data_IF_505541076720
#
_entry.id   IF_505541076720
#
_cell.length_a   1.000
_cell.length_b   1.000
_cell.length_c   1.000
_cell.angle_alpha   90.00
_cell.angle_beta   90.00
_cell.angle_gamma   90.00
#
_symmetry.space_group_name_H-M   'P 1'
#
loop_
_entity.id
_entity.type
_entity.pdbx_description
1 polymer ?
#
# COMPACT_ATOMS: atom_id res chain seq x y z
N UNK A 1 -25.22 -22.73 -24.95
CA UNK A 1 -24.38 -21.93 -24.78
C UNK A 1 -23.37 -21.80 -23.95
N UNK A 2 -21.97 -21.73 -23.99
CA UNK A 2 -21.16 -21.52 -23.01
C UNK A 2 -20.84 -20.51 -22.44
N UNK A 3 -21.06 -20.47 -21.13
CA UNK A 3 -20.76 -19.24 -20.35
C UNK A 3 -19.45 -18.75 -20.20
N UNK A 4 -18.34 -17.84 -20.90
CA UNK A 4 -17.65 -17.40 -20.68
C UNK A 4 -17.17 -17.34 -19.21
N UNK A 5 -17.06 -17.57 -18.65
CA UNK A 5 -15.80 -17.53 -17.08
C UNK A 5 -15.28 -16.26 -17.73
N UNK A 6 -15.89 -15.64 -17.24
CA UNK A 6 -15.31 -13.82 -17.16
C UNK A 6 -13.87 -14.28 -16.24
N UNK A 7 -12.52 -13.94 -16.76
CA UNK A 7 -11.26 -13.63 -15.64
C UNK A 7 -11.98 -12.69 -15.09
N UNK A 8 -11.75 -13.05 -13.70
CA UNK A 8 -11.87 -12.50 -12.46
C UNK A 8 -11.04 -10.91 -12.74
N UNK A 9 -11.49 -9.78 -12.41
CA UNK A 9 -10.89 -8.48 -12.51
C UNK A 9 -9.69 -9.03 -11.75
N UNK A 10 -8.28 -8.36 -11.95
CA UNK A 10 -7.02 -8.56 -10.66
C UNK A 10 -6.75 -7.63 -9.65
N UNK A 11 -8.43 -6.71 -9.73
CA UNK A 11 -8.44 -5.72 -8.86
C UNK A 11 -9.83 -5.98 -7.57
N UNK A 12 -10.36 -7.19 -7.66
CA UNK A 12 -11.15 -7.77 -7.16
C UNK A 12 -11.12 -8.23 -5.71
N UNK A 13 -11.77 -7.82 -4.86
CA UNK A 13 -11.53 -8.32 -3.43
C UNK A 13 -11.59 -9.38 -3.14
N UNK A 14 -11.13 -10.40 -2.26
CA UNK A 14 -11.38 -12.02 -2.21
C UNK A 14 -12.05 -11.70 -1.10
N UNK A 15 -13.62 -12.91 -1.74
CA UNK A 15 -14.41 -13.41 -0.86
C UNK A 15 -13.50 -14.23 0.06
N UNK A 16 -13.58 -13.88 1.41
CA UNK A 16 -12.97 -15.06 3.10
C UNK A 16 -14.44 -14.62 3.47
N UNK A 17 -15.80 -16.16 3.36
CA UNK A 17 -16.50 -16.45 4.08
C UNK A 17 -16.60 -16.45 5.41
N UNK A 18 -15.19 -16.03 6.40
CA UNK A 18 -15.20 -15.71 7.75
C UNK A 18 -14.93 -14.20 7.81
N UNK A 19 -14.98 -13.17 7.11
CA UNK A 19 -15.25 -11.92 7.14
C UNK A 19 -15.97 -11.14 7.70
N UNK A 20 -16.40 -10.73 9.33
CA UNK A 20 -17.30 -9.82 9.29
C UNK A 20 -17.32 -8.79 8.84
N UNK A 21 -18.31 -8.60 8.19
CA UNK A 21 -18.86 -6.88 7.37
C UNK A 21 -18.85 -5.65 8.30
N UNK A 22 -19.51 -6.12 9.78
CA UNK A 22 -19.58 -4.78 10.28
C UNK A 22 -18.39 -4.66 10.74
N UNK A 23 -17.13 -5.22 11.33
CA UNK A 23 -16.16 -5.22 11.70
C UNK A 23 -14.97 -4.59 11.02
N UNK A 24 -15.72 -4.95 9.69
CA UNK A 24 -14.39 -4.63 8.41
C UNK A 24 -15.16 -2.92 8.39
N UNK A 25 -16.48 -2.60 8.16
CA UNK A 25 -17.11 -1.17 7.91
C UNK A 25 -16.81 -0.45 9.26
N UNK A 26 -16.38 -0.51 10.64
CA UNK A 26 -16.05 0.19 11.07
C UNK A 26 -14.32 0.28 11.34
N UNK A 27 -13.85 -0.43 10.76
CA UNK A 27 -11.90 -0.79 10.70
C UNK A 27 -11.75 0.08 9.77
N UNK A 28 -12.77 0.51 8.37
CA UNK A 28 -12.16 1.11 7.16
C UNK A 28 -12.70 2.55 8.06
N UNK A 29 -14.12 2.95 8.26
CA UNK A 29 -14.00 4.52 8.94
C UNK A 29 -13.15 4.92 9.90
N UNK A 30 -12.53 3.96 10.80
CA UNK A 30 -11.35 4.44 11.90
C UNK A 30 -10.43 5.18 11.45
N UNK A 31 -9.90 4.32 9.90
CA UNK A 31 -8.79 3.78 9.42
C UNK A 31 -8.88 5.14 8.11
N UNK A 32 -10.04 5.86 7.50
CA UNK A 32 -10.12 6.57 7.15
C UNK A 32 -10.57 7.85 7.81
N UNK A 33 -10.59 8.30 8.92
CA UNK A 33 -10.72 9.22 9.88
C UNK A 33 -9.22 9.32 9.75
N UNK A 34 -8.09 8.25 10.78
CA UNK A 34 -7.01 8.30 10.73
C UNK A 34 -6.40 8.98 9.64
N UNK A 35 -6.08 8.48 8.76
CA UNK A 35 -5.31 9.02 7.43
C UNK A 35 -6.00 10.53 7.09
N UNK A 36 -7.16 11.23 7.58
CA UNK A 36 -7.49 12.41 7.04
C UNK A 36 -6.99 13.11 8.27
N UNK A 37 -6.92 13.37 9.44
CA UNK A 37 -6.12 13.39 10.29
C UNK A 37 -4.50 13.46 10.68
N UNK A 38 -3.97 12.29 9.81
CA UNK A 38 -2.68 11.99 9.54
C UNK A 38 -1.84 11.64 11.13
N UNK A 39 -2.42 10.79 11.19
CA UNK A 39 -2.57 9.86 13.14
C UNK A 39 -1.83 8.67 12.31
N UNK A 40 -1.68 8.36 11.03
CA UNK A 40 -1.08 7.68 10.77
C UNK A 40 0.29 7.64 10.20
N UNK A 41 1.05 7.56 10.97
CA UNK A 41 2.63 7.39 11.25
C UNK A 41 3.42 6.48 10.40
N UNK A 42 3.25 5.36 10.16
CA UNK A 42 3.54 4.22 9.61
C UNK A 42 3.05 3.65 9.09
N UNK A 43 2.85 2.92 7.76
CA UNK A 43 2.25 1.80 6.85
C UNK A 43 1.74 0.82 7.17
N UNK A 44 2.75 0.09 8.13
CA UNK A 44 2.11 -0.82 9.17
C UNK A 44 0.73 -0.97 9.72
N UNK A 45 0.62 0.69 10.03
CA UNK A 45 -0.52 0.48 10.93
C UNK A 45 -1.85 0.83 9.96
N UNK A 46 -1.49 0.86 8.95
CA UNK A 46 -3.01 0.40 7.83
C UNK A 46 -3.92 -1.01 8.27
N UNK A 47 -3.10 -2.28 7.99
CA UNK A 47 -3.86 -3.16 8.75
C UNK A 47 -4.72 -2.97 9.94
N UNK A 48 -3.97 -2.18 11.24
CA UNK A 48 -4.32 -2.10 12.31
C UNK A 48 -4.74 -3.38 13.03
N UNK A 49 -6.09 -3.02 13.24
CA UNK A 49 -6.76 -4.14 14.24
C UNK A 49 -7.22 -5.49 13.78
N UNK A 50 -7.91 -5.31 12.59
CA UNK A 50 -8.05 -5.97 11.63
C UNK A 50 -7.79 -6.55 10.26
N UNK A 51 -6.82 -7.01 11.01
CA UNK A 51 -5.47 -7.51 9.46
C UNK A 51 -6.45 -8.23 8.54
N UNK A 52 -6.89 -8.84 8.83
CA UNK A 52 -7.79 -10.18 7.75
C UNK A 52 -8.30 -9.56 6.96
N UNK A 53 -9.29 -8.66 7.45
CA UNK A 53 -10.56 -7.76 6.91
C UNK A 53 -9.74 -6.95 5.87
N UNK A 54 -8.77 -5.92 6.41
CA UNK A 54 -8.15 -5.22 5.68
C UNK A 54 -7.18 -6.06 4.07
N UNK A 55 -6.43 -6.74 4.88
CA UNK A 55 -5.69 -8.31 3.86
C UNK A 55 -6.94 -8.18 2.95
N UNK A 56 -7.75 -8.74 2.46
CA UNK A 56 -8.86 -9.58 1.93
C UNK A 56 -9.38 -8.34 1.50
N UNK A 57 -10.26 -6.57 1.92
CA UNK A 57 -10.02 -6.02 1.19
C UNK A 57 -9.48 -5.13 0.50
N UNK A 58 -8.20 -5.59 0.35
CA UNK A 58 -6.84 -5.06 -0.68
C UNK A 58 -7.13 -6.25 -1.20
N UNK A 59 -7.36 -7.57 -1.65
CA UNK A 59 -7.09 -8.49 -2.26
C UNK A 59 -5.31 -8.95 -2.03
N UNK A 60 -4.94 -9.15 -1.02
CA UNK A 60 -3.73 -9.40 -0.83
C UNK A 60 -3.32 -10.62 0.22
N UNK A 61 -2.28 -11.28 -0.32
CA UNK A 61 -2.03 -12.58 0.91
C UNK A 61 -1.07 -12.18 1.44
N UNK A 62 -1.51 -12.85 2.99
CA UNK A 62 -1.31 -12.35 4.12
C UNK A 62 0.39 -11.79 4.17
N UNK A 63 1.69 -12.72 3.96
CA UNK A 63 2.88 -12.49 3.62
C UNK A 63 2.99 -11.13 2.54
N UNK A 64 2.14 -11.19 1.88
CA UNK A 64 2.37 -9.87 0.49
C UNK A 64 1.90 -8.82 1.43
N UNK A 65 0.87 -8.77 2.40
CA UNK A 65 0.42 -7.81 2.64
C UNK A 65 1.10 -7.05 4.23
N UNK A 66 2.28 -7.88 4.89
CA UNK A 66 2.98 -7.49 5.85
C UNK A 66 4.28 -7.01 5.31
N UNK A 67 5.30 -8.12 4.38
CA UNK A 67 6.29 -7.23 3.92
C UNK A 67 6.48 -6.14 3.24
N UNK A 68 5.08 -5.71 2.81
CA UNK A 68 5.05 -4.58 1.67
C UNK A 68 4.71 -2.97 2.63
N UNK A 69 3.48 -3.24 3.68
CA UNK A 69 3.28 -2.48 4.25
C UNK A 69 4.20 -2.31 5.65
N UNK A 70 5.40 -2.81 5.86
CA UNK A 70 6.27 -2.76 6.99
C UNK A 70 7.02 -2.73 6.18
N UNK A 71 7.57 -2.60 4.95
CA UNK A 71 8.76 -1.63 4.03
C UNK A 71 8.13 -1.33 2.60
N UNK A 72 7.66 0.52 3.01
CA UNK A 72 6.63 1.02 1.98
C UNK A 72 8.19 1.15 0.74
N UNK A 73 9.13 0.60 0.89
CA UNK A 73 10.01 0.60 -0.26
C UNK A 73 9.45 -0.09 -1.52
N UNK A 74 8.60 -1.37 -0.91
CA UNK A 74 8.35 -2.50 -1.48
C UNK A 74 6.73 -2.63 -2.37
N UNK A 75 6.43 -1.63 -1.59
CA UNK A 75 5.14 -1.30 -1.99
C UNK A 75 4.31 -0.51 -3.35
N UNK A 76 3.87 -0.97 -4.06
CA UNK A 76 3.04 -0.50 -5.27
C UNK A 76 2.44 0.15 -5.82
N UNK A 77 2.24 1.12 -6.70
CA UNK A 77 1.14 1.50 -7.02
C UNK A 77 0.03 1.45 -7.08
N UNK A 78 -0.40 0.53 -7.30
CA UNK A 78 -1.65 -0.57 -7.13
C UNK A 78 -2.10 -0.63 -5.56
N UNK A 79 -0.85 -0.65 -4.62
CA UNK A 79 -1.28 -0.84 -3.23
C UNK A 79 -1.83 0.30 -2.47
N UNK A 80 -0.70 1.46 -3.29
CA UNK A 80 -1.70 2.66 -2.56
C UNK A 80 -2.73 3.04 -3.62
N UNK A 81 -3.32 2.94 -4.66
CA UNK A 81 -4.66 3.01 -5.27
C UNK A 81 -5.39 2.24 -4.14
N UNK A 82 -5.52 0.68 -4.11
CA UNK A 82 -6.56 0.09 -3.44
C UNK A 82 -6.41 0.39 -2.11
N UNK A 83 -5.76 1.25 -1.59
CA UNK A 83 -6.02 1.69 -0.02
C UNK A 83 -6.23 2.58 0.02
N UNK A 84 -6.35 3.56 -0.78
CA UNK A 84 -7.32 5.15 -0.79
C UNK A 84 -8.35 4.68 -1.82
N UNK A 85 -8.76 3.63 -2.67
CA UNK A 85 -10.63 3.24 -2.68
C UNK A 85 -10.95 2.67 -1.47
N UNK A 86 -10.70 1.51 -0.56
CA UNK A 86 -11.38 1.03 0.18
C UNK A 86 -11.12 1.93 1.49
N UNK A 87 -10.32 2.71 1.57
CA UNK A 87 -10.46 3.74 2.46
C UNK A 87 -11.34 5.11 2.27
N UNK A 88 -11.64 5.28 1.02
CA UNK A 88 -12.20 6.57 0.46
C UNK A 88 -11.65 7.71 0.82
N UNK A 89 -10.40 7.65 0.67
CA UNK A 89 -9.77 8.44 1.26
C UNK A 89 -9.14 9.29 -0.57
N UNK A 90 -7.92 10.16 -0.52
CA UNK A 90 -7.20 10.80 -1.36
C UNK A 90 -6.09 9.93 -1.77
N UNK A 91 -5.09 9.28 -2.96
CA UNK A 91 -4.15 8.46 -2.62
C UNK A 91 -2.93 9.48 -2.26
N UNK A 92 -3.25 10.97 -2.54
CA UNK A 92 -1.85 11.87 -2.83
C UNK A 92 -1.45 11.29 -0.74
N UNK A 93 -2.49 11.31 0.01
CA UNK A 93 -2.26 11.11 1.61
C UNK A 93 -1.67 9.75 1.97
N UNK A 94 -1.81 8.97 1.55
CA UNK A 94 -1.43 6.96 1.47
C UNK A 94 -0.10 7.27 1.05
N UNK A 95 0.15 7.48 -0.17
CA UNK A 95 1.42 8.22 -0.82
C UNK A 95 2.39 8.69 -0.08
N UNK A 96 2.24 10.01 0.71
CA UNK A 96 3.34 11.42 1.61
C UNK A 96 3.01 10.04 2.63
N UNK A 97 2.38 9.41 3.12
CA UNK A 97 2.63 8.41 4.06
C UNK A 97 3.68 7.03 3.65
N UNK A 98 3.89 6.72 2.51
CA UNK A 98 4.49 5.73 2.37
C UNK A 98 5.63 6.55 2.01
N UNK A 99 6.22 7.79 1.05
CA UNK A 99 7.49 7.66 1.18
C UNK A 99 8.05 9.02 1.92
N UNK A 100 7.43 9.09 3.06
CA UNK A 100 7.98 9.61 4.47
C UNK A 100 8.54 8.91 5.20
N UNK A 101 8.50 7.28 5.15
CA UNK A 101 8.46 6.10 5.89
C UNK A 101 9.55 5.80 5.42
N UNK A 102 9.52 5.96 3.39
CA UNK A 102 10.65 5.25 2.61
C UNK A 102 11.89 5.89 3.11
N UNK A 103 11.87 7.23 2.82
CA UNK A 103 12.99 8.16 2.66
C UNK A 103 13.63 7.73 4.01
N UNK A 104 13.12 7.59 5.24
CA UNK A 104 13.76 7.40 6.19
C UNK A 104 14.34 6.07 6.49
N UNK A 105 14.27 4.96 5.79
CA UNK A 105 14.84 3.97 5.68
C UNK A 105 15.37 3.47 4.10
N UNK A 106 15.64 4.65 3.74
CA UNK A 106 16.36 4.74 2.63
C UNK A 106 17.85 4.57 2.08
N UNK A 107 18.72 3.88 1.88
CA UNK A 107 20.02 4.61 1.82
C UNK A 107 20.31 4.97 0.41
N UNK A 108 20.69 6.41 0.36
CA UNK A 108 21.23 6.62 -1.28
C UNK A 108 21.63 6.11 -2.05
N UNK A 109 21.43 5.57 -3.38
CA UNK A 109 22.33 5.07 -4.22
C UNK A 109 23.54 5.70 -4.64
N UNK A 110 24.45 5.62 -4.28
CA UNK A 110 26.16 5.93 -4.63
C UNK A 110 25.89 5.32 -6.43
N UNK A 111 26.14 6.51 -7.45
CA UNK A 111 26.44 6.29 -9.20
C UNK A 111 27.28 6.92 -9.13
N UNK A 112 28.21 7.42 -8.28
CA UNK A 112 29.77 7.88 -8.45
C UNK A 112 30.73 7.22 -9.76
N UNK A 113 31.18 6.01 -9.00
CA UNK A 113 31.52 5.27 -10.30
C UNK A 113 30.99 5.43 -11.99
N UNK A 114 29.87 6.07 -11.98
CA UNK A 114 29.59 6.09 -13.53
C UNK A 114 29.51 7.32 -14.11
N UNK A 115 29.53 8.26 -12.95
CA UNK A 115 30.00 10.12 -13.09
C UNK A 115 30.97 10.12 -14.11
N UNK A 116 31.21 10.86 -14.98
CA UNK A 116 32.51 11.95 -14.69
C UNK A 116 32.96 12.52 -13.62
N UNK A 117 34.37 12.29 -13.19
CA UNK A 117 35.06 12.68 -11.84
C UNK A 117 34.89 14.67 -12.52
N UNK A 118 34.47 15.56 -11.66
CA UNK A 118 34.26 16.97 -11.70
C UNK A 118 35.54 17.08 -11.94
N UNK A 119 36.12 16.86 -13.50
CA UNK A 119 37.17 17.79 -14.41
C UNK A 119 37.48 16.59 -15.46
N UNK A 120 37.03 15.63 -15.52
CA UNK A 120 37.28 15.08 -16.80
C UNK A 120 36.07 15.50 -17.74
N UNK A 121 35.75 16.22 -17.78
CA UNK A 121 35.31 16.84 -19.33
C UNK A 121 35.85 16.57 -20.51
N UNK A 122 36.26 15.58 -21.40
CA UNK A 122 36.91 15.39 -21.99
C UNK A 122 36.17 15.74 -23.62
N UNK A 123 36.38 16.56 -24.67
CA UNK A 123 35.92 16.96 -25.31
C UNK A 123 35.34 15.86 -26.47
#
# INVERSE_FOLDING_TARGET
MKSEKKKPDDNTAKEDSNLNAKTLEKALRTLKSRLATNDIKYMKEIPGEYTTGIRSALGLGYNTLINRYHDPRKLTLKDILNTADITNTDYEIVLKIAIREAIRNHTKRDISIFLPNEGEITE
#
